data_IF_739233397770
#
_entry.id   IF_739233397770
#
_cell.length_a   1.000
_cell.length_b   1.000
_cell.length_c   1.000
_cell.angle_alpha   90.00
_cell.angle_beta   90.00
_cell.angle_gamma   90.00
#
_symmetry.space_group_name_H-M   'P 1'
#
loop_
_entity.id
_entity.type
_entity.pdbx_description
1 polymer ?
#
# COMPACT_ATOMS: atom_id res chain seq x y z
N UNK A 1 -15.09 48.06 51.85
CA UNK A 1 -13.87 47.18 52.24
C UNK A 1 -13.68 46.52 51.67
N UNK A 2 -12.15 46.94 51.99
CA UNK A 2 -11.27 46.34 50.62
C UNK A 2 -10.00 45.53 51.65
N UNK A 3 -9.31 44.87 51.80
CA UNK A 3 -8.31 43.79 50.66
C UNK A 3 -8.20 42.62 50.92
N UNK A 4 -7.12 41.71 50.87
CA UNK A 4 -6.09 41.82 49.07
C UNK A 4 -5.97 39.94 48.44
N UNK A 5 -5.54 41.11 47.34
CA UNK A 5 -4.97 40.24 46.53
C UNK A 5 -3.26 40.03 46.67
N UNK A 6 -3.13 38.43 46.49
CA UNK A 6 -1.10 38.26 46.55
C UNK A 6 -1.05 38.12 45.17
N UNK A 7 -0.15 38.87 44.13
CA UNK A 7 0.71 38.79 43.18
C UNK A 7 2.12 37.90 43.21
N UNK A 8 2.48 37.07 42.56
CA UNK A 8 3.63 36.09 42.63
C UNK A 8 4.39 36.65 41.21
N UNK A 9 5.37 37.52 41.44
CA UNK A 9 6.31 37.91 40.71
C UNK A 9 7.67 36.87 40.66
N UNK A 10 7.40 36.16 39.63
CA UNK A 10 8.58 35.61 39.15
C UNK A 10 9.95 36.57 38.20
N UNK A 11 11.10 36.09 39.28
CA UNK A 11 12.14 37.31 38.37
C UNK A 11 12.71 36.78 37.36
N UNK A 12 13.23 37.48 36.19
CA UNK A 12 14.16 37.30 35.62
C UNK A 12 15.88 36.67 35.55
N UNK A 13 16.48 35.48 35.13
CA UNK A 13 17.71 35.30 35.67
C UNK A 13 18.30 35.28 33.33
N UNK A 14 18.64 36.49 34.10
CA UNK A 14 19.98 36.47 32.85
C UNK A 14 21.22 35.87 32.96
N UNK A 15 21.98 35.56 32.41
CA UNK A 15 24.09 35.48 32.45
C UNK A 15 24.64 33.95 31.94
N UNK A 16 24.88 33.59 31.13
CA UNK A 16 26.55 33.23 30.67
C UNK A 16 26.77 31.91 31.11
N UNK A 17 26.54 30.88 30.15
CA UNK A 17 27.68 30.19 30.33
C UNK A 17 28.34 29.75 29.31
N UNK A 18 29.44 30.10 29.00
CA UNK A 18 30.68 30.28 28.04
C UNK A 18 30.56 28.44 27.66
N UNK A 19 30.17 27.72 26.36
CA UNK A 19 30.41 26.88 26.13
C UNK A 19 31.71 27.12 24.88
N UNK A 20 32.37 26.73 25.49
CA UNK A 20 33.71 26.39 24.62
C UNK A 20 33.56 25.38 23.44
N UNK A 21 33.19 25.45 22.20
CA UNK A 21 33.57 25.13 20.82
C UNK A 21 34.69 24.38 20.74
N UNK A 22 34.50 22.93 21.14
CA UNK A 22 35.75 21.42 20.33
C UNK A 22 35.35 21.62 18.90
N UNK A 23 35.87 22.16 18.23
CA UNK A 23 35.05 21.63 16.86
C UNK A 23 35.87 20.04 16.51
N UNK A 24 34.90 19.40 16.74
CA UNK A 24 35.14 17.85 16.09
C UNK A 24 35.59 17.83 14.56
N UNK A 25 36.39 17.32 13.30
CA UNK A 25 36.82 17.50 12.31
C UNK A 25 36.26 15.87 12.17
N UNK A 26 35.21 16.05 11.64
CA UNK A 26 34.82 14.82 10.93
C UNK A 26 35.77 14.08 9.81
N UNK A 27 36.79 13.51 10.05
CA UNK A 27 37.45 12.52 9.63
C UNK A 27 36.62 11.45 8.35
N UNK A 28 36.74 11.77 6.95
CA UNK A 28 35.70 11.47 5.80
C UNK A 28 37.19 10.52 5.43
N UNK A 29 37.14 9.19 5.84
CA UNK A 29 38.02 8.53 5.51
C UNK A 29 37.23 7.82 4.13
N UNK A 30 37.13 8.36 3.12
CA UNK A 30 37.07 7.82 1.63
C UNK A 30 37.24 6.16 1.61
N UNK A 31 36.25 5.23 1.99
CA UNK A 31 36.50 4.36 1.34
C UNK A 31 36.02 3.90 0.26
N UNK A 32 37.57 3.73 -0.59
CA UNK A 32 37.15 3.28 -1.95
C UNK A 32 35.68 2.19 -2.26
N UNK A 33 34.74 1.73 -2.20
CA UNK A 33 34.26 0.74 -2.67
C UNK A 33 34.44 0.57 -4.07
N UNK A 34 35.61 -0.61 -3.99
CA UNK A 34 35.95 -1.54 -5.04
C UNK A 34 34.77 -2.05 -5.65
N UNK A 35 34.84 -1.73 -6.65
CA UNK A 35 33.42 -2.46 -7.97
C UNK A 35 33.74 -3.40 -8.14
N UNK A 36 33.51 -4.65 -7.00
CA UNK A 36 33.56 -5.97 -7.74
C UNK A 36 32.17 -6.79 -7.54
N UNK A 37 31.96 -6.52 -9.28
CA UNK A 37 30.51 -7.08 -9.37
C UNK A 37 30.20 -8.17 -8.79
N UNK A 38 28.53 -8.90 -8.72
CA UNK A 38 27.85 -9.37 -8.67
C UNK A 38 26.48 -8.39 -8.40
N UNK A 39 26.12 -8.53 -9.87
CA UNK A 39 24.30 -8.50 -10.20
C UNK A 39 23.62 -9.77 -9.57
N UNK A 40 23.42 -9.63 -8.29
CA UNK A 40 22.82 -11.14 -8.06
C UNK A 40 21.12 -11.03 -8.97
N UNK A 41 21.19 -10.76 -9.91
CA UNK A 41 19.83 -11.04 -10.88
C UNK A 41 19.58 -12.50 -9.54
N UNK A 42 18.82 -12.59 -9.03
CA UNK A 42 18.42 -14.01 -8.88
C UNK A 42 17.94 -14.56 -10.26
N UNK A 43 18.14 -15.30 -10.48
CA UNK A 43 18.15 -16.27 -11.68
C UNK A 43 16.80 -17.07 -11.11
N UNK A 44 15.58 -16.59 -11.12
CA UNK A 44 14.14 -17.18 -10.94
C UNK A 44 14.27 -19.11 -11.74
N UNK A 45 14.37 -19.75 -11.05
CA UNK A 45 14.36 -20.99 -11.43
C UNK A 45 13.15 -21.02 -12.19
N UNK A 46 13.21 -21.36 -13.17
CA UNK A 46 11.44 -21.61 -14.94
C UNK A 46 10.48 -20.76 -14.44
N UNK A 47 10.56 -20.59 -16.15
CA UNK A 47 9.38 -19.41 -16.20
C UNK A 47 8.05 -19.63 -16.67
N UNK A 48 7.16 -20.27 -15.71
CA UNK A 48 6.18 -20.84 -15.62
C UNK A 48 6.05 -19.26 -15.17
N UNK A 49 4.58 -19.06 -16.38
CA UNK A 49 3.38 -18.03 -15.99
C UNK A 49 2.33 -18.55 -14.61
N UNK A 50 2.03 -18.42 -13.80
CA UNK A 50 0.03 -18.36 -12.91
C UNK A 50 -0.88 -17.44 -13.73
N UNK A 51 -2.12 -17.67 -14.15
CA UNK A 51 -3.42 -16.74 -14.51
C UNK A 51 -3.94 -16.51 -13.07
N UNK A 52 -4.52 -15.06 -12.64
CA UNK A 52 -5.27 -15.40 -11.57
C UNK A 52 -6.30 -14.15 -12.77
N UNK A 53 -7.50 -15.01 -12.67
CA UNK A 53 -8.77 -14.02 -12.55
C UNK A 53 -9.35 -13.79 -11.41
N UNK A 54 -9.09 -11.96 -11.42
CA UNK A 54 -9.90 -11.32 -10.64
C UNK A 54 -11.25 -10.66 -11.20
N UNK A 55 -12.52 -11.12 -10.23
CA UNK A 55 -13.74 -11.57 -10.75
C UNK A 55 -14.46 -9.90 -9.06
N UNK A 56 -14.22 -8.45 -9.94
CA UNK A 56 -14.77 -7.57 -9.20
C UNK A 56 -16.53 -7.59 -8.93
N UNK A 57 -17.00 -7.77 -8.04
CA UNK A 57 -18.09 -6.92 -7.63
C UNK A 57 -18.42 -6.18 -6.49
N UNK A 58 -19.61 -6.24 -5.84
CA UNK A 58 -20.01 -5.14 -4.35
C UNK A 58 -21.07 -5.82 -3.98
N UNK A 59 -21.02 -4.53 -2.69
CA UNK A 59 -22.78 -5.23 -2.08
C UNK A 59 -23.90 -4.97 -2.75
N UNK A 60 -23.56 -4.48 -3.63
CA UNK A 60 -25.03 -3.92 -4.67
C UNK A 60 -25.25 -3.82 -5.82
N UNK A 61 -24.26 -4.88 -6.70
CA UNK A 61 -23.70 -4.88 -7.78
C UNK A 61 -22.73 -6.34 -7.95
N UNK A 62 -23.52 -7.23 -8.81
CA UNK A 62 -22.23 -8.80 -8.86
C UNK A 62 -21.10 -7.98 -10.01
N UNK A 63 -20.87 -7.14 -10.87
CA UNK A 63 -19.69 -6.02 -11.54
C UNK A 63 -19.33 -4.99 -10.83
N UNK A 64 -18.38 -5.02 -10.98
CA UNK A 64 -17.61 -3.44 -11.05
C UNK A 64 -16.59 -3.62 -12.37
N UNK A 65 -17.07 -2.60 -13.60
CA UNK A 65 -16.51 -2.65 -14.41
C UNK A 65 -15.23 -1.18 -14.35
N UNK A 66 -14.25 -1.37 -14.97
CA UNK A 66 -13.24 -0.24 -14.88
C UNK A 66 -12.56 -0.23 -13.42
N UNK A 67 -12.49 -1.35 -12.45
CA UNK A 67 -11.48 -1.55 -11.32
C UNK A 67 -10.55 -1.83 -11.77
N UNK A 68 -9.90 -0.84 -10.95
CA UNK A 68 -8.27 -1.19 -11.39
C UNK A 68 -7.96 -1.96 -10.34
N UNK A 69 -6.78 -3.30 -10.77
CA UNK A 69 -6.56 -4.33 -9.84
C UNK A 69 -4.74 -3.82 -9.91
N UNK A 70 -4.10 -4.22 -8.82
CA UNK A 70 -2.64 -3.85 -8.64
C UNK A 70 -2.06 -5.22 -7.98
N UNK A 71 -1.70 -6.03 -8.60
CA UNK A 71 -1.44 -7.40 -7.77
C UNK A 71 0.69 -7.19 -7.81
N UNK A 72 0.64 -7.60 -6.30
CA UNK A 72 2.17 -7.20 -5.88
C UNK A 72 2.69 -8.57 -5.43
N UNK A 73 3.78 -8.65 -5.60
CA UNK A 73 4.56 -10.17 -5.21
C UNK A 73 4.79 -10.05 -3.79
N UNK A 74 5.58 -11.02 -3.13
CA UNK A 74 6.11 -11.17 -1.97
C UNK A 74 7.40 -9.99 -1.62
N UNK A 75 7.65 -9.55 -2.64
CA UNK A 75 8.83 -8.25 -2.42
C UNK A 75 8.72 -7.07 -2.35
N UNK A 76 7.39 -6.78 -2.64
CA UNK A 76 6.57 -5.68 -2.66
C UNK A 76 6.62 -4.97 -3.63
N UNK A 77 6.87 -5.36 -4.73
CA UNK A 77 6.81 -4.78 -6.40
C UNK A 77 5.59 -5.05 -7.01
N UNK A 78 5.26 -4.31 -7.72
CA UNK A 78 4.04 -4.57 -8.59
C UNK A 78 4.33 -5.24 -9.61
N UNK A 79 3.39 -7.17 -9.99
CA UNK A 79 3.79 -7.47 -10.92
C UNK A 79 3.05 -7.37 -12.16
N UNK A 80 1.62 -7.01 -11.76
CA UNK A 80 0.88 -6.92 -12.47
C UNK A 80 -0.64 -5.83 -12.28
N UNK A 81 -0.77 -4.91 -13.37
CA UNK A 81 -1.91 -3.82 -13.03
C UNK A 81 -2.40 -3.71 -14.14
N UNK A 82 -4.05 -3.42 -14.13
CA UNK A 82 -5.11 -3.27 -15.23
C UNK A 82 -6.41 -2.66 -14.48
N UNK A 83 -7.28 -2.29 -15.18
CA UNK A 83 -8.40 -2.42 -15.30
C UNK A 83 -9.42 -3.47 -15.70
N UNK A 84 -10.40 -3.49 -14.55
CA UNK A 84 -11.66 -4.28 -14.88
C UNK A 84 -12.43 -4.50 -16.38
N UNK A 85 -12.96 -5.37 -17.05
CA UNK A 85 -13.45 -5.70 -18.49
C UNK A 85 -15.09 -5.16 -18.11
N UNK A 86 -15.72 -5.05 -19.11
CA UNK A 86 -17.36 -4.53 -18.86
C UNK A 86 -18.02 -5.60 -17.67
N UNK A 87 -17.48 -7.09 -17.92
CA UNK A 87 -17.89 -7.87 -16.85
C UNK A 87 -17.14 -8.14 -15.76
N UNK A 88 -16.52 -7.34 -15.52
CA UNK A 88 -15.67 -7.13 -13.92
C UNK A 88 -14.49 -8.12 -13.88
N UNK A 89 -14.11 -8.11 -15.13
CA UNK A 89 -12.77 -9.08 -14.99
C UNK A 89 -11.64 -8.58 -14.99
N UNK A 90 -10.41 -9.36 -14.04
CA UNK A 90 -9.36 -8.74 -15.00
C UNK A 90 -8.33 -9.89 -14.82
N UNK A 91 -7.32 -10.16 -15.71
CA UNK A 91 -6.48 -11.77 -15.72
C UNK A 91 -5.49 -11.18 -15.88
N UNK A 92 -4.28 -11.66 -14.59
CA UNK A 92 -3.16 -11.10 -14.27
C UNK A 92 -2.52 -12.38 -14.66
N UNK A 93 -1.11 -12.44 -15.68
CA UNK A 93 -0.47 -13.16 -15.62
C UNK A 93 0.95 -12.90 -14.20
N UNK A 94 0.91 -13.49 -13.44
CA UNK A 94 2.44 -13.68 -13.11
C UNK A 94 3.23 -14.66 -12.79
N UNK A 95 5.02 -14.56 -12.27
CA UNK A 95 5.61 -15.29 -12.22
C UNK A 95 5.47 -16.21 -11.07
N UNK A 96 5.67 -17.10 -11.67
CA UNK A 96 5.50 -19.13 -10.75
C UNK A 96 6.42 -18.87 -9.90
N UNK A 97 6.63 -18.71 -8.55
CA UNK A 97 7.89 -19.33 -7.12
C UNK A 97 7.96 -20.38 -7.01
N UNK A 98 8.80 -21.61 -8.05
CA UNK A 98 8.86 -22.69 -8.30
C UNK A 98 10.00 -22.38 -7.48
N UNK A 99 9.93 -23.00 -6.03
CA UNK A 99 11.34 -23.89 -5.37
C UNK A 99 11.07 -25.24 -4.75
N UNK A 100 12.33 -25.74 -4.40
CA UNK A 100 12.07 -27.31 -4.63
C UNK A 100 11.22 -27.46 -3.64
N UNK A 101 11.32 -27.16 -2.50
CA UNK A 101 10.09 -27.45 -1.10
C UNK A 101 8.53 -27.46 -1.58
N UNK A 102 8.35 -26.61 -2.95
CA UNK A 102 6.90 -26.65 -3.16
C UNK A 102 6.65 -26.73 -4.80
N UNK A 103 7.49 -27.68 -4.79
CA UNK A 103 7.36 -28.39 -6.38
C UNK A 103 6.36 -29.20 -6.32
N UNK A 104 5.76 -30.25 -5.36
CA UNK A 104 5.12 -30.87 -5.14
C UNK A 104 3.20 -30.71 -5.08
N UNK A 105 3.50 -28.94 -4.37
CA UNK A 105 1.92 -28.39 -4.51
C UNK A 105 1.38 -27.55 -5.39
N UNK A 106 0.23 -27.32 -5.86
CA UNK A 106 -0.48 -26.73 -6.80
C UNK A 106 -0.41 -25.29 -6.68
N UNK A 107 -0.11 -25.11 -5.48
CA UNK A 107 -0.07 -23.66 -5.50
C UNK A 107 1.78 -23.39 -5.85
N UNK A 108 2.12 -22.18 -6.78
CA UNK A 108 3.30 -22.13 -6.97
C UNK A 108 3.91 -20.56 -6.48
N UNK A 109 3.06 -20.18 -4.97
CA UNK A 109 3.64 -18.76 -4.96
C UNK A 109 2.70 -18.31 -4.07
N UNK A 110 2.37 -16.70 -3.76
CA UNK A 110 1.51 -16.01 -3.41
C UNK A 110 1.45 -14.44 -3.78
N UNK A 111 0.36 -14.37 -4.18
CA UNK A 111 0.55 -12.38 -4.21
C UNK A 111 -0.48 -11.77 -3.41
N UNK A 112 -0.27 -10.57 -3.54
CA UNK A 112 -1.17 -10.19 -3.07
C UNK A 112 -1.81 -9.05 -3.80
N UNK A 113 -2.85 -8.30 -3.64
CA UNK A 113 -3.42 -7.60 -4.47
C UNK A 113 -4.06 -6.06 -4.01
N UNK A 114 -4.42 -5.09 -4.62
CA UNK A 114 -5.26 -3.98 -4.04
C UNK A 114 -6.17 -3.49 -5.49
N UNK A 115 -7.43 -3.89 -4.82
CA UNK A 115 -8.52 -3.09 -5.79
C UNK A 115 -9.28 -1.57 -5.57
N UNK A 116 -9.16 -1.08 -6.49
CA UNK A 116 -9.35 0.38 -6.44
C UNK A 116 -10.73 0.75 -7.61
N UNK A 117 -11.92 1.13 -7.47
CA UNK A 117 -12.71 1.46 -8.54
C UNK A 117 -13.50 3.07 -7.98
N UNK A 118 -13.93 3.73 -8.80
CA UNK A 118 -14.44 5.09 -8.80
C UNK A 118 -15.98 4.57 -7.80
N UNK A 119 -16.48 5.69 -6.55
CA UNK A 119 -17.09 5.16 -6.42
C UNK A 119 -17.69 4.45 -5.11
N UNK A 120 -16.36 3.62 -4.58
CA UNK A 120 -16.10 2.12 -3.59
C UNK A 120 -14.57 2.67 -2.80
N UNK A 121 -14.93 2.28 -1.40
CA UNK A 121 -13.49 2.09 -0.86
C UNK A 121 -12.77 1.18 -1.45
N UNK A 122 -11.28 1.20 -0.92
CA UNK A 122 -10.54 0.47 -1.24
C UNK A 122 -10.24 -1.23 -0.93
N UNK A 123 -9.84 -2.33 -1.67
CA UNK A 123 -9.86 -2.87 -0.82
C UNK A 123 -8.42 -3.99 -1.26
N UNK A 124 -7.62 -4.33 -0.12
CA UNK A 124 -6.65 -5.00 -0.14
C UNK A 124 -7.24 -6.59 0.19
N UNK A 125 -6.53 -7.61 -0.81
CA UNK A 125 -6.53 -8.80 -0.67
C UNK A 125 -5.17 -9.65 -0.67
N UNK A 126 -4.78 -10.27 0.44
CA UNK A 126 -3.76 -10.68 1.03
C UNK A 126 -3.99 -12.29 0.97
N UNK A 127 -2.33 -12.98 0.46
CA UNK A 127 -2.05 -14.51 0.31
C UNK A 127 -3.25 -15.02 -0.78
N UNK A 128 -3.05 -14.75 -1.93
CA UNK A 128 -3.63 -14.99 -3.05
C UNK A 128 -2.67 -15.98 -3.78
N UNK A 129 -3.32 -17.47 -3.52
CA UNK A 129 -2.61 -18.07 -4.18
C UNK A 129 -2.03 -18.32 -5.53
N UNK A 130 -0.54 -18.59 -5.90
CA UNK A 130 -0.54 -19.14 -7.25
C UNK A 130 -0.86 -20.05 -7.69
N UNK A 131 -2.12 -20.23 -8.40
CA UNK A 131 -1.62 -22.21 -9.51
C UNK A 131 -1.70 -21.75 -10.97
N UNK A 132 -2.05 -22.70 -12.12
CA UNK A 132 -2.25 -22.59 -13.33
C UNK A 132 -3.61 -21.64 -14.02
N UNK A 133 -4.54 -21.76 -12.76
CA UNK A 133 -5.43 -21.15 -13.05
C UNK A 133 -6.53 -20.51 -11.76
N UNK A 134 -5.92 -19.68 -11.04
CA UNK A 134 -7.23 -18.90 -9.81
C UNK A 134 -8.08 -18.02 -10.20
N UNK A 135 -9.28 -18.44 -9.41
CA UNK A 135 -9.73 -17.44 -9.74
C UNK A 135 -10.71 -16.59 -7.94
N UNK A 136 -9.74 -15.42 -8.48
CA UNK A 136 -10.26 -14.45 -7.11
C UNK A 136 -10.84 -13.05 -7.11
N UNK A 137 -12.47 -13.65 -6.78
CA UNK A 137 -13.57 -13.02 -6.07
C UNK A 137 -12.69 -11.71 -4.77
N UNK A 138 -13.55 -10.52 -5.71
CA UNK A 138 -13.25 -9.54 -4.83
C UNK A 138 -14.54 -8.29 -4.69
N UNK A 139 -14.96 -8.18 -3.58
CA UNK A 139 -16.40 -7.31 -3.04
C UNK A 139 -16.01 -6.07 -2.49
N UNK A 140 -16.22 -4.93 -3.24
CA UNK A 140 -16.17 -3.56 -3.00
C UNK A 140 -16.77 -3.31 -2.24
N UNK A 141 -16.52 -2.31 -0.94
CA UNK A 141 -17.79 -1.65 -0.33
C UNK A 141 -18.13 -0.05 -1.23
N UNK A 142 -18.98 0.30 -1.49
CA UNK A 142 -19.74 1.48 -2.26
C UNK A 142 -19.16 2.40 -1.22
N UNK A 143 -18.57 3.66 -1.62
CA UNK A 143 -18.79 4.55 -0.77
C UNK A 143 -20.44 5.54 -0.21
N UNK A 144 -20.04 5.38 1.48
CA UNK A 144 -21.12 6.03 2.22
C UNK A 144 -20.64 7.05 3.01
N UNK A 145 -21.77 8.33 2.79
CA UNK A 145 -21.26 10.02 2.90
C UNK A 145 -21.89 9.66 4.39
N UNK A 146 -22.44 8.80 5.13
CA UNK A 146 -22.63 9.15 6.72
C UNK A 146 -21.36 8.06 7.16
N UNK A 147 -20.51 7.76 6.78
CA UNK A 147 -19.76 6.98 7.70
C UNK A 147 -18.27 7.20 7.06
N UNK A 148 -17.27 6.76 7.70
CA UNK A 148 -15.83 6.93 7.72
C UNK A 148 -15.54 5.34 6.58
N UNK A 149 -15.14 6.21 4.98
CA UNK A 149 -14.67 5.44 3.86
C UNK A 149 -13.19 4.96 4.02
N UNK A 150 -12.87 3.75 4.91
CA UNK A 150 -11.56 3.45 4.95
C UNK A 150 -11.79 2.32 4.20
N UNK A 151 -9.77 2.05 3.40
CA UNK A 151 -9.91 0.65 2.53
C UNK A 151 -10.37 -0.18 4.10
N UNK A 152 -10.34 -1.47 3.02
CA UNK A 152 -10.62 -2.68 3.84
C UNK A 152 -9.83 -4.11 3.35
N UNK A 153 -9.20 -4.87 4.70
CA UNK A 153 -8.58 -6.11 3.79
C UNK A 153 -9.50 -7.46 3.90
N UNK A 154 -9.30 -7.95 2.79
CA UNK A 154 -9.85 -9.67 2.89
C UNK A 154 -8.15 -10.38 3.44
N UNK A 155 -8.50 -11.01 4.62
CA UNK A 155 -7.57 -11.18 5.54
C UNK A 155 -6.54 -10.88 6.16
N UNK A 156 -5.89 -11.17 7.33
CA UNK A 156 -4.86 -10.68 8.14
C UNK A 156 -5.84 -9.55 9.14
N UNK A 157 -5.07 -9.19 9.77
CA UNK A 157 -5.28 -7.99 10.69
C UNK A 157 -4.55 -6.55 11.04
N UNK A 158 -4.88 -5.57 9.72
CA UNK A 158 -4.05 -4.80 9.32
C UNK A 158 -4.91 -3.52 10.20
N UNK A 159 -3.94 -2.18 10.94
CA UNK A 159 -4.65 -1.12 11.32
C UNK A 159 -4.78 -0.73 10.25
N UNK A 160 -5.78 0.43 10.72
CA UNK A 160 -6.72 1.12 9.53
C UNK A 160 -6.02 2.38 9.00
N UNK A 161 -4.90 2.57 9.82
CA UNK A 161 -3.95 3.59 9.38
C UNK A 161 -2.71 3.01 8.51
N UNK A 162 -2.45 1.70 9.07
CA UNK A 162 -0.84 1.10 8.05
C UNK A 162 -1.81 0.04 6.64
N UNK A 163 -3.19 0.08 6.87
CA UNK A 163 -3.70 -0.31 5.52
C UNK A 163 -3.87 1.24 4.70
N UNK A 164 -4.02 2.44 5.12
CA UNK A 164 -4.52 3.69 4.43
C UNK A 164 -2.97 3.95 3.59
N UNK A 165 -1.60 3.69 4.55
CA UNK A 165 -0.32 4.16 3.86
C UNK A 165 0.00 2.91 2.87
N UNK A 166 -0.18 1.42 3.25
CA UNK A 166 -0.21 0.61 2.00
C UNK A 166 -0.93 0.70 0.47
N UNK A 167 -2.35 1.15 0.57
CA UNK A 167 -3.02 1.56 -0.38
C UNK A 167 -2.43 2.69 -1.15
N UNK A 168 -2.22 3.95 -0.38
CA UNK A 168 -1.37 5.09 -0.93
C UNK A 168 -0.43 4.66 -1.40
N UNK A 169 0.44 3.89 -1.34
CA UNK A 169 2.00 3.67 -1.72
C UNK A 169 1.87 3.35 -2.99
N UNK A 170 0.87 2.28 -3.32
CA UNK A 170 0.70 1.84 -4.70
C UNK A 170 0.30 2.93 -5.75
N UNK A 171 -0.52 3.42 -4.89
CA UNK A 171 -1.59 4.19 -5.35
C UNK A 171 -0.50 5.60 -6.42
N UNK A 172 0.06 5.96 -5.60
CA UNK A 172 1.25 6.90 -5.94
C UNK A 172 2.15 6.35 -7.31
N UNK A 173 2.65 5.35 -6.78
CA UNK A 173 3.74 4.35 -7.58
C UNK A 173 3.20 4.50 -8.85
N UNK A 174 1.69 4.02 -9.24
CA UNK A 174 0.96 4.29 -10.41
C UNK A 174 0.18 5.71 -10.61
N UNK A 175 0.46 6.93 -9.81
CA UNK A 175 0.54 7.79 -10.28
C UNK A 175 -0.82 8.00 -10.18
N UNK A 176 -2.45 7.59 -9.65
CA UNK A 176 -3.29 7.35 -9.36
C UNK A 176 -3.58 8.69 -8.86
N UNK A 177 -5.15 9.62 -8.98
CA UNK A 177 -5.60 10.30 -8.39
C UNK A 177 -6.69 10.22 -7.13
N UNK A 178 -7.01 11.30 -6.22
CA UNK A 178 -7.67 10.97 -5.21
C UNK A 178 -9.40 11.04 -5.86
N UNK A 179 -10.72 10.21 -5.49
CA UNK A 179 -12.15 10.75 -5.82
C UNK A 179 -12.39 12.10 -5.16
N UNK A 180 -13.38 12.41 -5.52
CA UNK A 180 -13.72 13.90 -4.98
C UNK A 180 -14.06 13.85 -3.38
N UNK A 181 -13.80 14.95 -2.46
CA UNK A 181 -13.73 14.55 -1.34
C UNK A 181 -15.37 14.53 -0.87
N UNK A 182 -15.19 13.73 -0.11
CA UNK A 182 -16.66 13.19 0.88
C UNK A 182 -16.79 14.39 2.15
N UNK A 183 -18.16 14.70 1.65
CA UNK A 183 -18.42 16.07 2.98
C UNK A 183 -17.90 16.07 4.74
N UNK A 184 -18.62 14.35 4.75
CA UNK A 184 -18.52 14.00 6.50
C UNK A 184 -17.38 12.68 6.64
N UNK A 185 -16.26 13.23 5.37
CA UNK A 185 -14.94 12.49 5.68
C UNK A 185 -13.56 13.58 5.05
N UNK A 186 -13.80 14.66 5.95
CA UNK A 186 -12.92 15.52 5.25
C UNK A 186 -11.55 14.91 5.36
N UNK A 187 -10.82 13.98 6.21
CA UNK A 187 -9.93 13.88 5.90
C UNK A 187 -9.42 12.39 5.25
N UNK A 188 -9.97 11.79 4.52
CA UNK A 188 -10.07 10.61 3.75
C UNK A 188 -10.80 10.91 2.29
N UNK A 189 -10.57 11.16 1.29
CA UNK A 189 -10.53 10.62 0.05
C UNK A 189 -10.32 9.19 -0.39
N UNK A 190 -10.99 8.31 -0.65
CA UNK A 190 -10.41 7.25 -1.66
C UNK A 190 -10.17 7.53 -2.86
N UNK A 191 -8.93 6.32 -3.16
CA UNK A 191 -8.30 6.93 -4.54
C UNK A 191 -9.08 6.52 -5.43
N UNK A 192 -9.24 7.10 -6.89
CA UNK A 192 -9.15 6.87 -8.40
C UNK A 192 -9.15 5.32 -8.63
N UNK A 193 -9.51 4.85 -9.51
CA UNK A 193 -8.80 3.88 -10.70
C UNK A 193 -8.47 4.21 -12.04
N UNK A 194 -8.26 5.79 -12.09
CA UNK A 194 -8.19 6.38 -13.18
C UNK A 194 -6.66 7.20 -12.84
N UNK A 195 -5.04 7.11 -13.89
CA UNK A 195 -4.37 8.42 -13.69
C UNK A 195 -4.48 9.32 -13.49
N UNK A 196 -3.87 9.96 -12.57
CA UNK A 196 -3.60 11.49 -13.14
C UNK A 196 -3.00 11.91 -14.09
#
# INVERSE_FOLDING_TARGET
>A
MKPPFTAVTCGLLCGLLMFSYLSFTPSVHAATISNSGRGHAANLPNSGQGHIEFRIGSSTSAVVAGARVIVINHDGQIVSSGLTDTHGTFNASVPLFKIDWNKQFTTKGIVNAIVIANGFNEQAVFIIPITEHTIQPVVLQPINPERQNLPSASLGAFGKHDLRMYVAHYAYELKLKKQPPIPRDPDYAPWSSDVK
#
